data_IF_711601719599
#
_entry.id   IF_711601719599
#
_cell.length_a   1.000
_cell.length_b   1.000
_cell.length_c   1.000
_cell.angle_alpha   90.00
_cell.angle_beta   90.00
_cell.angle_gamma   90.00
#
_symmetry.space_group_name_H-M   'P 1'
#
loop_
_entity.id
_entity.type
_entity.pdbx_description
1 polymer ?
#
# COMPACT_ATOMS: atom_id res chain seq x y z
N UNK A 1 -3.90 -19.36 29.35
CA UNK A 1 -4.63 -19.40 29.03
C UNK A 1 -4.52 -20.28 27.53
N UNK A 2 -5.08 -21.53 27.43
CA UNK A 2 -4.57 -22.34 25.83
C UNK A 2 -6.11 -22.01 25.14
N UNK A 3 -5.79 -22.54 23.69
CA UNK A 3 -7.08 -21.60 22.92
C UNK A 3 -8.41 -22.98 23.70
N UNK A 4 -7.70 -24.44 23.75
CA UNK A 4 -8.97 -25.02 23.98
C UNK A 4 -9.45 -24.76 25.06
N UNK A 5 -9.28 -24.00 26.61
CA UNK A 5 -9.55 -23.90 27.38
C UNK A 5 -10.67 -22.78 27.13
N UNK A 6 -10.19 -21.81 26.41
CA UNK A 6 -11.23 -20.66 25.98
C UNK A 6 -12.45 -21.32 24.99
N UNK A 7 -12.23 -22.32 24.01
CA UNK A 7 -13.43 -22.64 23.94
C UNK A 7 -14.35 -23.66 24.27
N UNK A 8 -13.69 -24.55 25.20
CA UNK A 8 -14.17 -24.99 26.19
C UNK A 8 -14.65 -25.26 27.48
N UNK A 9 -13.95 -23.99 28.10
CA UNK A 9 -14.24 -23.31 29.34
C UNK A 9 -13.79 -24.20 30.21
N UNK A 10 -12.75 -25.50 30.11
CA UNK A 10 -12.69 -26.36 30.69
C UNK A 10 -10.53 -26.72 30.26
N UNK A 11 -9.61 -27.32 31.26
CA UNK A 11 -8.52 -27.73 31.02
C UNK A 11 -8.19 -28.71 29.71
N UNK A 12 -7.30 -28.82 28.88
CA UNK A 12 -7.67 -29.68 28.08
C UNK A 12 -6.88 -31.27 29.34
N UNK A 13 -6.89 -32.21 28.65
CA UNK A 13 -6.69 -33.50 29.14
C UNK A 13 -5.03 -33.40 29.51
N UNK A 14 -5.04 -33.64 30.45
CA UNK A 14 -3.31 -33.38 30.12
C UNK A 14 -2.97 -35.32 30.44
N UNK A 15 -2.05 -35.51 29.86
CA UNK A 15 -1.07 -36.74 29.47
C UNK A 15 -0.23 -36.75 31.06
N UNK A 16 -0.70 -37.70 31.73
CA UNK A 16 0.24 -37.85 33.00
C UNK A 16 1.42 -38.01 32.84
N UNK A 17 2.34 -37.58 33.58
CA UNK A 17 3.76 -37.13 33.63
C UNK A 17 4.61 -38.32 34.11
N UNK A 18 5.56 -38.77 33.39
CA UNK A 18 6.23 -40.10 33.90
C UNK A 18 6.93 -39.86 34.51
N UNK A 19 7.21 -40.86 35.53
CA UNK A 19 8.09 -40.71 37.13
C UNK A 19 8.91 -41.88 36.60
N UNK A 20 10.36 -41.76 36.25
CA UNK A 20 11.35 -43.09 35.84
C UNK A 20 11.28 -44.00 37.55
N UNK A 21 11.26 -44.89 37.11
CA UNK A 21 11.03 -46.45 38.02
C UNK A 21 9.69 -47.02 38.60
N UNK A 22 8.71 -46.07 37.60
CA UNK A 22 7.19 -46.34 38.57
C UNK A 22 6.78 -47.27 37.81
N UNK A 23 7.37 -47.67 36.58
CA UNK A 23 7.06 -49.09 35.91
C UNK A 23 7.76 -50.34 36.16
N UNK A 24 6.75 -51.26 36.04
CA UNK A 24 7.66 -52.33 36.84
C UNK A 24 8.19 -53.61 35.68
N UNK A 25 7.90 -52.81 34.42
CA UNK A 25 8.95 -53.74 33.63
C UNK A 25 10.32 -52.54 32.95
N UNK A 26 11.19 -53.38 33.02
CA UNK A 26 12.74 -51.96 32.25
C UNK A 26 12.61 -51.82 31.28
N UNK A 27 12.32 -52.35 30.63
CA UNK A 27 12.20 -52.14 29.18
C UNK A 27 11.11 -50.95 28.69
N UNK A 28 9.53 -51.06 29.69
CA UNK A 28 8.91 -49.93 29.54
C UNK A 28 9.36 -48.49 30.05
N UNK A 29 9.83 -48.79 30.88
CA UNK A 29 11.14 -47.63 31.76
C UNK A 29 11.70 -47.01 31.25
N UNK A 30 13.12 -47.55 30.37
CA UNK A 30 13.93 -46.83 29.94
C UNK A 30 13.05 -46.28 28.34
N UNK A 31 12.07 -46.90 27.51
CA UNK A 31 11.22 -46.09 27.05
C UNK A 31 10.69 -44.76 27.27
N UNK A 32 10.24 -45.04 28.17
CA UNK A 32 9.17 -43.71 28.57
C UNK A 32 10.48 -42.81 29.32
N UNK A 33 11.27 -42.87 29.73
CA UNK A 33 12.50 -41.63 30.00
C UNK A 33 13.17 -41.68 28.85
N UNK A 34 13.33 -42.36 27.62
CA UNK A 34 13.82 -41.58 26.55
C UNK A 34 12.68 -41.00 25.78
N UNK A 35 11.76 -41.49 25.40
CA UNK A 35 10.65 -40.85 25.14
C UNK A 35 10.44 -39.05 25.22
N UNK A 36 10.81 -38.98 26.53
CA UNK A 36 10.55 -37.87 27.53
C UNK A 36 12.20 -36.86 27.04
N UNK A 37 12.70 -37.43 27.21
CA UNK A 37 14.15 -37.05 26.58
C UNK A 37 13.89 -36.11 25.30
N UNK A 38 13.48 -36.96 24.18
CA UNK A 38 13.66 -36.96 23.16
C UNK A 38 12.76 -35.63 22.75
N UNK A 39 11.42 -35.40 23.80
CA UNK A 39 10.46 -34.35 23.32
C UNK A 39 11.02 -33.00 23.99
N UNK A 40 11.82 -33.38 24.93
CA UNK A 40 12.43 -31.89 25.79
C UNK A 40 13.13 -31.89 24.76
N UNK A 41 14.27 -32.34 24.12
CA UNK A 41 14.87 -32.21 22.63
C UNK A 41 14.30 -31.49 22.15
N UNK A 42 13.02 -32.13 21.17
CA UNK A 42 12.48 -31.40 20.29
C UNK A 42 11.57 -29.88 20.44
N UNK A 43 11.32 -29.80 21.46
CA UNK A 43 10.79 -28.63 22.07
C UNK A 43 11.83 -27.20 22.04
N UNK A 44 12.75 -27.76 22.35
CA UNK A 44 14.50 -27.18 22.33
C UNK A 44 14.61 -26.52 20.92
N UNK A 45 14.96 -27.58 19.82
CA UNK A 45 14.41 -27.68 18.86
C UNK A 45 13.88 -26.64 17.90
N UNK A 46 12.41 -26.69 18.23
CA UNK A 46 11.08 -25.98 17.78
C UNK A 46 11.71 -24.73 18.39
N UNK A 47 11.28 -24.48 19.97
CA UNK A 47 11.89 -22.70 19.87
C UNK A 47 12.84 -22.19 19.14
N UNK A 48 13.89 -22.94 19.04
CA UNK A 48 15.68 -22.77 17.94
C UNK A 48 15.03 -22.00 16.82
N UNK A 49 14.24 -23.18 16.64
CA UNK A 49 13.83 -22.78 14.92
C UNK A 49 13.28 -21.68 14.82
N UNK A 50 11.84 -21.60 15.43
CA UNK A 50 11.04 -20.22 15.79
C UNK A 50 12.04 -18.97 15.61
N UNK A 51 13.04 -18.87 16.80
CA UNK A 51 13.93 -17.97 16.75
C UNK A 51 14.36 -17.54 15.50
N UNK A 52 15.05 -18.44 15.12
CA UNK A 52 15.65 -18.19 13.62
C UNK A 52 15.00 -17.53 12.58
N UNK A 53 13.51 -18.33 12.32
CA UNK A 53 12.66 -17.44 11.71
C UNK A 53 12.06 -16.57 11.82
N UNK A 54 11.84 -16.20 13.27
CA UNK A 54 11.64 -14.64 13.47
C UNK A 54 12.93 -13.94 13.53
N UNK A 55 14.15 -13.94 13.44
CA UNK A 55 14.98 -12.73 13.28
C UNK A 55 15.21 -12.87 11.48
N UNK A 56 15.25 -14.10 10.89
CA UNK A 56 14.84 -13.94 9.48
C UNK A 56 14.07 -13.12 8.67
N UNK A 57 13.28 -13.12 9.68
CA UNK A 57 11.54 -11.85 9.09
C UNK A 57 11.97 -11.23 9.30
N UNK A 58 12.07 -10.54 10.77
CA UNK A 58 12.57 -9.25 11.19
C UNK A 58 13.83 -8.21 10.57
N UNK A 59 14.87 -9.32 9.88
CA UNK A 59 16.10 -8.64 9.29
C UNK A 59 15.64 -8.20 7.63
N UNK A 60 14.17 -8.69 6.81
CA UNK A 60 14.02 -8.53 6.10
C UNK A 60 12.64 -7.45 6.37
N UNK A 61 12.06 -7.00 6.93
CA UNK A 61 11.24 -5.94 7.44
C UNK A 61 11.96 -4.70 7.48
N UNK A 62 11.05 -3.67 7.06
CA UNK A 62 11.93 -2.50 7.49
C UNK A 62 11.42 -1.69 8.57
N UNK A 63 12.07 -1.42 9.33
CA UNK A 63 11.01 -0.33 10.84
C UNK A 63 11.31 0.85 10.05
N UNK A 64 9.87 1.60 9.73
CA UNK A 64 9.61 3.10 9.37
C UNK A 64 8.54 3.21 9.83
N UNK A 65 8.97 5.29 10.94
CA UNK A 65 8.23 5.44 11.59
C UNK A 65 8.10 6.91 11.04
N UNK A 66 7.52 7.53 11.98
CA UNK A 66 6.59 8.83 10.82
C UNK A 66 6.40 9.94 12.14
N UNK A 67 6.75 10.90 11.67
CA UNK A 67 6.71 11.99 12.69
C UNK A 67 4.68 12.86 12.74
N UNK A 68 3.55 12.98 13.60
CA UNK A 68 3.07 14.07 13.17
C UNK A 68 3.44 14.88 12.35
N UNK A 69 2.01 15.39 11.72
CA UNK A 69 2.58 16.69 10.65
C UNK A 69 2.85 16.76 9.75
N UNK A 70 4.15 15.07 9.50
CA UNK A 70 4.74 14.93 7.88
C UNK A 70 3.66 14.25 6.87
N UNK A 71 3.80 14.45 5.99
CA UNK A 71 3.27 14.18 5.05
C UNK A 71 3.82 13.07 4.28
N UNK A 72 3.05 11.98 4.03
CA UNK A 72 3.04 10.19 3.42
C UNK A 72 2.21 10.69 2.20
N UNK A 73 2.77 9.58 1.15
CA UNK A 73 1.98 8.82 0.36
C UNK A 73 0.97 7.74 1.00
N UNK A 74 -0.17 7.41 0.62
CA UNK A 74 -0.81 6.23 0.88
C UNK A 74 -0.83 4.72 -0.57
N UNK A 75 -0.70 3.56 0.24
CA UNK A 75 -1.28 3.03 -1.15
C UNK A 75 -2.27 2.28 -0.55
N UNK A 76 -3.43 2.33 -1.72
CA UNK A 76 -4.43 2.37 -2.08
C UNK A 76 -4.56 1.13 -2.56
N UNK A 77 -5.83 0.30 -2.92
CA UNK A 77 -6.17 -1.37 -3.42
C UNK A 77 -7.11 -0.36 -4.63
N UNK A 78 -6.50 -0.73 -6.11
CA UNK A 78 -7.53 0.64 -6.93
C UNK A 78 -8.80 -0.15 -7.14
N UNK A 79 -9.02 -1.51 -7.09
CA UNK A 79 -10.31 -2.34 -6.94
C UNK A 79 -11.30 -1.74 -5.67
N UNK A 80 -10.89 -1.43 -4.82
CA UNK A 80 -12.11 -1.30 -4.06
C UNK A 80 -12.05 -0.10 -3.24
N UNK A 81 -11.28 0.88 -3.82
CA UNK A 81 -11.05 2.44 -3.21
C UNK A 81 -10.88 3.45 -4.44
N UNK A 82 -11.78 3.86 -4.84
CA UNK A 82 -12.01 4.46 -6.28
C UNK A 82 -11.96 6.20 -6.00
N UNK A 83 -12.57 6.22 -4.66
CA UNK A 83 -12.92 7.69 -4.13
C UNK A 83 -11.34 8.79 -4.30
N UNK A 84 -10.22 8.36 -4.12
CA UNK A 84 -9.29 9.04 -4.33
C UNK A 84 -8.64 8.90 -6.16
N UNK A 85 -9.22 8.42 -6.33
CA UNK A 85 -8.74 8.06 -8.03
C UNK A 85 -9.34 9.27 -9.45
N UNK A 86 -8.48 9.53 -9.83
CA UNK A 86 -9.32 10.68 -10.92
C UNK A 86 -8.85 9.99 -12.31
N UNK A 87 -8.43 8.76 -12.86
CA UNK A 87 -7.32 8.02 -13.76
C UNK A 87 -8.94 6.81 -14.00
N UNK A 88 -9.07 6.83 -15.59
CA UNK A 88 -9.99 6.18 -16.23
C UNK A 88 -9.80 4.67 -15.66
N UNK A 89 -8.46 4.54 -16.24
CA UNK A 89 -7.85 3.07 -16.55
C UNK A 89 -6.72 2.58 -15.34
N UNK A 90 -7.34 1.72 -14.51
CA UNK A 90 -6.90 1.02 -13.43
C UNK A 90 -5.75 0.59 -13.07
N UNK A 91 -5.07 -0.07 -14.35
CA UNK A 91 -3.79 -0.86 -14.59
C UNK A 91 -2.58 0.11 -14.77
N UNK A 92 -2.70 1.63 -14.96
CA UNK A 92 -1.82 2.31 -14.92
C UNK A 92 -1.88 3.26 -14.03
N UNK A 93 -3.32 3.03 -13.53
CA UNK A 93 -3.53 4.30 -11.57
C UNK A 93 -2.24 3.89 -11.04
N UNK A 94 -1.62 4.69 -10.13
CA UNK A 94 -0.59 5.55 -9.48
C UNK A 94 -1.09 4.39 -8.44
N UNK A 95 0.47 3.71 -7.86
CA UNK A 95 0.54 2.56 -6.47
C UNK A 95 -0.11 3.47 -5.34
N UNK A 96 0.91 4.52 -5.32
CA UNK A 96 0.51 5.09 -3.96
C UNK A 96 -0.12 6.79 -4.14
N UNK A 97 -0.97 7.20 -3.62
CA UNK A 97 -2.30 8.54 -3.78
C UNK A 97 -1.52 9.40 -2.59
N UNK A 98 -1.51 10.65 -3.19
CA UNK A 98 -1.63 11.75 -2.85
C UNK A 98 -0.97 12.15 -1.77
N UNK A 99 -0.46 13.32 -1.42
CA UNK A 99 0.44 13.33 0.51
C UNK A 99 -0.74 13.87 0.93
N UNK A 100 -0.99 12.93 2.05
CA UNK A 100 -1.98 13.22 3.30
C UNK A 100 -0.89 13.49 4.42
N UNK A 101 -1.67 14.39 5.05
CA UNK A 101 -0.92 14.82 6.92
C UNK A 101 -1.23 13.60 7.43
N UNK A 102 -0.32 13.31 8.62
CA UNK A 102 -0.33 12.44 9.16
C UNK A 102 -0.88 13.57 10.73
N UNK A 103 -2.09 13.16 11.47
CA UNK A 103 -2.96 13.69 12.39
C UNK A 103 -2.28 13.32 13.93
N UNK A 104 -2.36 12.18 14.00
CA UNK A 104 -2.02 11.61 14.95
C UNK A 104 -1.17 10.05 14.90
N UNK A 105 -0.60 10.10 15.71
CA UNK A 105 -0.43 7.98 15.65
C UNK A 105 -0.55 7.34 16.66
N UNK A 106 -1.66 6.67 16.60
CA UNK A 106 -2.81 5.38 17.54
C UNK A 106 -1.91 4.62 17.80
N UNK A 107 -0.83 3.59 17.34
CA UNK A 107 -0.35 3.10 18.26
C UNK A 107 1.68 3.10 17.74
N UNK A 108 2.36 1.87 17.80
CA UNK A 108 3.39 1.70 17.07
C UNK A 108 3.87 1.24 15.74
N UNK A 109 2.71 1.20 15.26
CA UNK A 109 2.78 0.72 13.78
C UNK A 109 1.45 1.49 13.18
N UNK A 110 0.82 2.37 13.61
CA UNK A 110 -0.44 2.46 12.95
C UNK A 110 -0.92 3.99 12.87
N UNK A 111 -0.61 5.27 12.12
CA UNK A 111 -1.10 6.32 12.07
C UNK A 111 -2.33 6.68 11.45
N UNK A 112 -2.99 7.80 12.00
CA UNK A 112 -4.35 8.37 12.16
C UNK A 112 -3.81 9.63 10.58
N UNK A 113 -4.46 9.41 9.03
CA UNK A 113 -4.51 10.76 8.50
C UNK A 113 -5.30 11.98 7.98
N UNK A 114 -5.24 12.55 7.15
CA UNK A 114 -6.39 13.98 7.44
C UNK A 114 -6.86 13.74 5.59
N UNK A 115 -8.09 13.53 5.92
CA UNK A 115 -8.66 13.08 4.41
C UNK A 115 -9.05 14.14 3.99
N UNK A 116 -8.74 14.35 2.74
CA UNK A 116 -9.86 15.31 1.71
C UNK A 116 -11.11 15.33 1.62
N UNK A 117 -11.90 15.98 1.75
CA UNK A 117 -13.31 16.22 2.31
C UNK A 117 -14.09 15.32 0.83
N UNK A 118 -13.64 14.98 -0.34
CA UNK A 118 -13.77 14.40 -1.53
C UNK A 118 -13.79 12.70 -0.88
N UNK A 119 -13.04 12.30 -0.30
CA UNK A 119 -12.34 11.65 -0.46
C UNK A 119 -13.16 9.94 0.48
N UNK A 120 -13.96 8.70 0.39
CA UNK A 120 -14.45 7.93 1.37
C UNK A 120 -13.72 6.59 1.72
N UNK A 121 -12.48 7.08 1.99
CA UNK A 121 -11.23 6.11 2.67
C UNK A 121 -11.35 5.84 4.09
N UNK A 122 -11.17 4.88 4.70
CA UNK A 122 -10.62 4.63 6.02
C UNK A 122 -9.41 6.01 6.35
N UNK A 123 -9.61 6.50 7.19
CA UNK A 123 -8.48 7.24 7.99
C UNK A 123 -7.36 6.44 8.92
N UNK A 124 -7.25 5.60 8.93
CA UNK A 124 -6.07 4.97 9.95
C UNK A 124 -5.36 3.46 8.89
N UNK A 125 -4.21 3.85 9.16
CA UNK A 125 -3.14 3.24 8.22
C UNK A 125 -2.28 2.23 8.77
N UNK A 126 -1.78 1.28 8.16
CA UNK A 126 -0.75 0.64 8.99
C UNK A 126 0.70 1.40 7.98
N UNK A 127 2.11 1.35 8.79
CA UNK A 127 3.19 2.21 8.32
C UNK A 127 4.11 1.61 7.28
N UNK A 128 3.25 0.31 6.88
CA UNK A 128 4.04 -0.63 5.71
C UNK A 128 3.17 -0.18 4.41
N UNK A 129 1.85 0.75 4.47
CA UNK A 129 0.66 0.83 3.30
C UNK A 129 1.51 2.35 3.01
N UNK A 130 2.30 3.07 4.34
CA UNK A 130 2.21 4.66 3.65
C UNK A 130 4.09 4.60 3.31
N UNK A 131 4.56 5.70 2.45
CA UNK A 131 5.58 6.31 1.90
C UNK A 131 6.14 7.69 2.50
N UNK A 132 6.81 7.86 3.03
CA UNK A 132 7.39 9.35 3.15
C UNK A 132 7.34 10.33 1.76
N UNK A 133 6.61 11.49 2.17
CA UNK A 133 6.77 12.77 1.03
C UNK A 133 7.95 13.29 1.24
N UNK A 134 8.61 13.73 -0.10
CA UNK A 134 9.89 14.24 0.09
C UNK A 134 9.65 15.70 -1.25
N UNK A 135 9.94 16.68 -0.93
CA UNK A 135 9.86 18.23 -1.46
C UNK A 135 8.66 18.97 -1.56
N UNK A 136 8.65 19.72 -2.27
CA UNK A 136 7.61 21.06 -1.91
C UNK A 136 5.93 20.04 -2.07
N UNK A 137 4.98 20.48 -1.73
CA UNK A 137 3.61 19.70 -1.65
C UNK A 137 3.24 20.07 -3.04
N UNK A 138 2.46 19.14 -3.54
CA UNK A 138 1.97 19.66 -4.93
C UNK A 138 0.95 20.73 -4.49
N UNK A 139 1.58 21.49 -5.07
CA UNK A 139 0.26 22.89 -5.07
C UNK A 139 -1.04 22.52 -6.43
N UNK A 140 -1.73 22.77 -6.10
CA UNK A 140 -3.04 22.00 -7.14
C UNK A 140 -2.28 22.66 -8.51
N UNK A 141 -2.61 21.58 -9.50
CA UNK A 141 -2.08 21.99 -10.87
C UNK A 141 -2.59 22.84 -11.09
N UNK A 142 -1.60 24.03 -11.59
CA UNK A 142 -2.00 25.41 -12.48
C UNK A 142 -3.05 24.46 -13.67
N UNK A 143 -3.84 25.13 -13.74
CA UNK A 143 -5.17 25.13 -14.79
C UNK A 143 -4.06 24.36 -16.08
N UNK A 144 -4.23 23.37 -16.60
CA UNK A 144 -3.67 23.03 -17.54
C UNK A 144 -4.69 24.05 -18.62
N UNK A 145 -3.12 24.70 -19.56
CA UNK A 145 -3.56 25.57 -20.50
C UNK A 145 -4.77 24.79 -21.37
N UNK A 146 -5.65 25.41 -21.67
CA UNK A 146 -7.41 24.67 -22.25
C UNK A 146 -6.80 24.89 -23.71
N UNK A 147 -5.85 24.55 -23.88
CA UNK A 147 -5.06 24.54 -25.70
C UNK A 147 -4.69 23.33 -26.11
N UNK A 148 -5.73 21.90 -25.42
CA UNK A 148 -5.68 20.72 -26.14
C UNK A 148 -7.16 19.67 -26.13
N UNK A 149 -6.98 19.47 -27.43
CA UNK A 149 -8.73 18.80 -27.54
C UNK A 149 -7.72 17.39 -27.97
N UNK A 150 -7.84 16.35 -26.61
CA UNK A 150 -6.91 15.09 -26.66
C UNK A 150 -5.35 15.18 -26.59
N UNK A 151 -5.14 14.85 -27.71
CA UNK A 151 -3.30 14.69 -27.95
C UNK A 151 -3.01 15.76 -28.82
N UNK A 152 -4.00 16.73 -29.54
CA UNK A 152 -3.80 18.07 -30.44
C UNK A 152 -3.78 19.37 -29.60
N UNK A 153 -2.79 19.87 -30.25
CA UNK A 153 -2.84 21.44 -29.59
C UNK A 153 -4.49 22.07 -30.38
N UNK A 154 -5.20 22.47 -29.53
CA UNK A 154 -6.54 23.36 -30.12
C UNK A 154 -5.64 24.67 -30.69
N UNK A 155 -5.74 24.76 -31.81
CA UNK A 155 -5.49 25.69 -32.80
C UNK A 155 -6.64 26.12 -32.99
N UNK A 156 -6.19 27.08 -32.61
CA UNK A 156 -7.49 28.58 -33.46
C UNK A 156 -6.88 29.54 -33.95
N UNK A 157 -7.58 30.03 -35.09
CA UNK A 157 -7.47 31.03 -36.01
C UNK A 157 -6.99 32.57 -35.07
N UNK A 158 -5.67 32.85 -35.28
CA UNK A 158 -5.65 34.29 -34.81
C UNK A 158 -5.51 35.44 -35.63
N UNK A 159 -5.49 35.15 -37.00
CA UNK A 159 -5.62 36.83 -37.71
C UNK A 159 -5.17 36.10 -38.82
N UNK A 160 -6.21 36.74 -39.84
CA UNK A 160 -6.00 36.56 -41.71
C UNK A 160 -4.99 37.48 -41.71
N UNK A 161 -4.00 37.09 -42.70
CA UNK A 161 -2.84 38.12 -42.62
C UNK A 161 -3.09 38.32 -44.41
N UNK A 162 -3.54 37.21 -45.06
CA UNK A 162 -3.85 37.72 -46.60
C UNK A 162 -5.44 36.65 -46.86
N UNK A 163 -5.65 37.39 -48.23
CA UNK A 163 -6.48 37.10 -48.95
C UNK A 163 -6.23 36.55 -50.60
N UNK A 164 -6.47 35.40 -51.08
CA UNK A 164 -6.30 35.34 -53.03
C UNK A 164 -7.62 34.99 -53.53
N UNK A 165 -8.05 35.07 -54.37
CA UNK A 165 -9.36 34.79 -55.08
C UNK A 165 -9.27 33.32 -56.16
N UNK A 166 -9.55 32.16 -55.57
CA UNK A 166 -9.45 31.34 -56.22
C UNK A 166 -10.87 30.22 -56.92
N UNK A 167 -11.06 30.36 -58.31
CA UNK A 167 -11.87 29.46 -58.62
C UNK A 167 -12.50 28.46 -58.77
N UNK A 168 -10.64 27.92 -58.08
CA UNK A 168 -11.18 26.63 -57.83
C UNK A 168 -11.49 25.51 -56.65
N UNK A 169 -12.02 26.54 -55.72
CA UNK A 169 -12.42 26.06 -54.39
C UNK A 169 -13.95 26.50 -53.77
N UNK A 170 -14.75 26.04 -52.92
CA UNK A 170 -15.63 26.90 -52.89
C UNK A 170 -15.60 26.96 -51.51
N UNK A 171 -16.15 28.32 -50.56
CA UNK A 171 -16.28 29.47 -51.45
C UNK A 171 -14.83 29.89 -52.14
N UNK A 172 -14.80 30.54 -53.54
CA UNK A 172 -13.66 30.48 -54.22
C UNK A 172 -12.97 32.23 -53.52
N UNK A 173 -12.58 31.40 -52.45
CA UNK A 173 -11.64 32.24 -51.34
C UNK A 173 -10.39 31.43 -50.49
N UNK A 174 -9.03 32.03 -51.18
CA UNK A 174 -8.48 31.35 -50.11
C UNK A 174 -7.58 32.23 -49.38
N UNK A 175 -7.15 32.12 -47.93
CA UNK A 175 -7.34 33.01 -46.99
C UNK A 175 -5.83 32.20 -46.50
N UNK A 176 -4.88 32.83 -45.92
CA UNK A 176 -3.28 32.68 -45.19
C UNK A 176 -4.04 33.18 -43.88
N UNK A 177 -4.16 32.00 -43.51
CA UNK A 177 -4.05 32.06 -41.64
C UNK A 177 -3.50 32.09 -40.71
N UNK A 178 -2.87 33.42 -39.77
CA UNK A 178 -1.82 33.09 -38.44
C UNK A 178 -2.36 32.20 -37.76
N UNK A 179 -2.16 31.29 -36.83
CA UNK A 179 -2.97 30.26 -36.15
C UNK A 179 -2.09 30.81 -34.76
N UNK A 180 -2.91 30.52 -33.79
CA UNK A 180 -2.41 31.17 -32.40
C UNK A 180 -1.37 29.50 -31.78
N UNK A 181 -0.65 30.01 -31.37
CA UNK A 181 0.57 28.62 -30.97
C UNK A 181 1.60 28.15 -32.03
N UNK A 182 1.36 28.64 -33.37
CA UNK A 182 2.60 28.85 -34.42
C UNK A 182 3.65 29.43 -34.42
N UNK A 183 4.75 29.62 -35.24
CA UNK A 183 5.27 30.93 -35.16
C UNK A 183 5.41 30.74 -36.73
N UNK A 184 5.33 32.20 -37.25
CA UNK A 184 5.20 32.94 -38.60
C UNK A 184 5.86 32.20 -39.63
#
# INVERSE_FOLDING_TARGET
MSPFQITYGNEPPSIPNYLAGTSSVEAIDSLLTTRKEMVVAFRKKLEKVQDQMKTVADNKCRFVEYQVDHWVYVRLQPYRQNSVRGVAYQKLGKRFYNPFRILERIGPITYRLERPSTSKIHLIFHCSVLKAHHGPLPTQQGDFPATTQGNSPMIAPMVILDSKWDNSTSPPELVLVQWLGLTP
#
